data_IF_425506883364
#
_entry.id   IF_425506883364
#
_cell.length_a   1.000
_cell.length_b   1.000
_cell.length_c   1.000
_cell.angle_alpha   90.00
_cell.angle_beta   90.00
_cell.angle_gamma   90.00
#
_symmetry.space_group_name_H-M   'P 1'
#
loop_
_entity.id
_entity.type
_entity.pdbx_description
1 polymer ?
#
# COMPACT_ATOMS: atom_id res chain seq x y z
N UNK A 1 26.77 -33.21 13.23
CA UNK A 1 27.61 -32.47 13.28
C UNK A 1 27.40 -32.65 15.15
N UNK A 2 28.35 -32.63 15.89
CA UNK A 2 28.12 -32.28 17.57
C UNK A 2 27.77 -30.57 17.82
N UNK A 3 26.61 -30.22 18.15
CA UNK A 3 26.47 -28.75 18.57
C UNK A 3 25.39 -28.71 19.23
N UNK A 4 25.44 -27.57 20.52
CA UNK A 4 24.59 -27.24 21.81
C UNK A 4 23.41 -26.31 20.99
N UNK A 5 23.60 -25.64 19.96
CA UNK A 5 22.73 -24.96 19.43
C UNK A 5 22.87 -24.54 17.76
N UNK A 6 22.00 -24.27 17.14
CA UNK A 6 21.95 -24.13 15.65
C UNK A 6 21.32 -22.58 15.74
N UNK A 7 22.01 -21.80 14.84
CA UNK A 7 21.52 -20.90 14.42
C UNK A 7 21.28 -20.41 12.84
N UNK A 8 20.21 -20.79 12.28
CA UNK A 8 19.75 -20.87 11.02
C UNK A 8 19.17 -19.14 10.42
N UNK A 9 20.36 -18.38 10.23
CA UNK A 9 19.97 -17.24 9.09
C UNK A 9 20.18 -17.53 8.38
N UNK A 10 19.02 -18.45 7.73
CA UNK A 10 19.05 -18.58 5.82
C UNK A 10 18.28 -16.90 5.06
N UNK A 11 18.14 -16.34 5.92
CA UNK A 11 17.03 -14.93 5.20
C UNK A 11 15.58 -15.24 5.14
N UNK A 12 14.95 -14.39 4.06
CA UNK A 12 13.78 -14.10 3.81
C UNK A 12 13.32 -14.54 2.29
N UNK A 13 12.45 -15.76 2.42
CA UNK A 13 11.94 -15.44 1.16
C UNK A 13 10.10 -14.52 0.61
N UNK A 14 10.33 -13.95 -0.63
CA UNK A 14 9.07 -13.45 -0.72
C UNK A 14 8.59 -13.79 -1.82
N UNK A 15 7.03 -14.20 -1.48
CA UNK A 15 6.21 -14.80 -2.27
C UNK A 15 4.97 -14.28 -1.96
N UNK A 16 4.06 -13.88 -3.23
CA UNK A 16 3.17 -13.02 -2.91
C UNK A 16 2.10 -14.06 -2.14
N UNK A 17 2.03 -14.96 -1.94
CA UNK A 17 1.29 -15.63 -0.82
C UNK A 17 -0.22 -15.74 -1.09
N UNK A 18 -0.98 -15.89 -0.25
CA UNK A 18 -2.96 -15.84 -0.67
C UNK A 18 -3.15 -14.64 -1.72
N UNK A 19 -2.49 -13.59 -2.10
CA UNK A 19 -2.84 -12.01 -2.14
C UNK A 19 -3.00 -12.83 -3.98
N UNK A 20 -2.28 -13.79 -4.42
CA UNK A 20 -2.01 -14.18 -5.41
C UNK A 20 -3.61 -15.07 -6.02
N UNK A 21 -4.39 -15.72 -5.21
CA UNK A 21 -5.61 -15.80 -5.35
C UNK A 21 -6.55 -15.23 -5.15
N UNK A 22 -6.33 -13.86 -5.30
CA UNK A 22 -7.60 -12.65 -4.76
C UNK A 22 -8.07 -11.91 -6.54
N UNK A 23 -7.29 -12.79 -7.38
CA UNK A 23 -8.35 -12.05 -8.64
C UNK A 23 -7.89 -11.12 -9.34
N UNK A 24 -6.56 -10.34 -8.53
CA UNK A 24 -6.08 -8.92 -8.64
C UNK A 24 -5.55 -8.75 -10.15
N UNK A 25 -5.56 -7.75 -10.59
CA UNK A 25 -4.62 -8.12 -12.06
C UNK A 25 -3.33 -7.54 -11.41
N UNK A 26 -2.65 -8.26 -12.35
CA UNK A 26 -0.77 -8.78 -11.85
C UNK A 26 0.08 -8.50 -12.91
N UNK A 27 0.92 -7.99 -12.87
CA UNK A 27 2.22 -7.64 -13.35
C UNK A 27 3.61 -8.30 -12.82
N UNK A 28 3.46 -9.71 -13.35
CA UNK A 28 4.34 -10.20 -12.22
C UNK A 28 3.98 -11.25 -10.81
N UNK A 29 4.80 -10.37 -9.83
CA UNK A 29 4.61 -10.82 -8.28
C UNK A 29 3.39 -9.29 -8.39
N UNK A 30 3.49 -8.21 -8.99
CA UNK A 30 3.01 -7.02 -8.39
C UNK A 30 1.51 -6.81 -8.92
N UNK A 31 0.59 -5.79 -7.91
CA UNK A 31 -0.40 -5.31 -7.88
C UNK A 31 -0.58 -4.19 -9.01
N UNK A 32 -1.20 -4.65 -10.47
CA UNK A 32 -1.70 -3.37 -11.10
C UNK A 32 -2.42 -1.91 -10.09
N UNK A 33 -2.16 -1.15 -10.25
CA UNK A 33 -3.09 0.13 -9.75
C UNK A 33 -3.04 1.54 -10.73
N UNK A 34 -4.17 1.97 -10.82
CA UNK A 34 -4.18 3.66 -11.19
C UNK A 34 -3.77 4.11 -10.59
N UNK A 35 -2.53 4.96 -11.03
CA UNK A 35 -2.11 6.10 -10.53
C UNK A 35 -2.40 7.21 -10.25
N UNK A 36 -3.79 7.98 -9.94
CA UNK A 36 -4.33 8.97 -9.27
C UNK A 36 -5.15 8.49 -7.79
N UNK A 37 -5.75 7.07 -7.71
CA UNK A 37 -6.16 6.84 -6.85
C UNK A 37 -5.50 5.32 -6.18
N UNK A 38 -4.33 4.78 -6.68
CA UNK A 38 -3.62 3.70 -6.16
C UNK A 38 -4.69 1.96 -6.30
N UNK A 39 -6.17 2.56 -6.73
CA UNK A 39 -6.93 1.40 -6.91
C UNK A 39 -6.64 0.36 -7.83
N UNK A 40 -6.99 -1.03 -7.29
CA UNK A 40 -6.53 -2.33 -8.16
C UNK A 40 -7.73 -2.38 -8.89
N UNK A 41 -7.34 -3.32 -9.78
CA UNK A 41 -8.63 -3.99 -10.59
C UNK A 41 -9.96 -4.14 -9.90
N UNK A 42 -9.60 -5.00 -8.72
CA UNK A 42 -10.67 -5.12 -7.45
C UNK A 42 -11.34 -3.36 -7.13
N UNK A 43 -12.69 -2.94 -7.42
CA UNK A 43 -13.18 -1.77 -6.29
C UNK A 43 -13.23 -1.71 -5.10
N UNK A 44 -12.97 -0.73 -4.53
CA UNK A 44 -12.58 -0.83 -2.80
C UNK A 44 -11.21 -1.52 -2.36
N UNK A 45 -10.65 -1.90 -3.03
CA UNK A 45 -9.08 -2.62 -2.98
C UNK A 45 -7.81 -2.16 -3.61
N UNK A 46 -7.36 -1.14 -2.65
CA UNK A 46 -6.02 -0.38 -2.81
C UNK A 46 -4.14 -1.05 -2.76
N UNK A 47 -3.80 -0.72 -3.40
CA UNK A 47 -2.20 -1.06 -2.82
C UNK A 47 -1.23 -0.39 -3.40
N UNK A 48 -0.28 -0.28 -2.43
CA UNK A 48 0.87 1.04 -2.26
C UNK A 48 2.01 0.33 -2.09
N UNK A 49 2.94 1.22 -1.66
CA UNK A 49 4.57 0.74 -1.97
C UNK A 49 5.15 -0.38 -2.64
N UNK A 50 5.79 -0.87 -2.51
CA UNK A 50 6.85 -2.27 -2.87
C UNK A 50 6.20 -3.18 -3.89
N UNK A 51 4.84 -3.53 -3.47
CA UNK A 51 3.76 -4.26 -3.79
C UNK A 51 2.75 -3.97 -5.01
N UNK A 52 2.95 -2.60 -4.96
CA UNK A 52 2.03 -1.91 -6.63
C UNK A 52 3.06 -1.50 -7.24
N UNK A 53 2.12 -1.84 -9.13
CA UNK A 53 2.72 -1.00 -9.89
C UNK A 53 2.07 -0.73 -10.96
N UNK A 54 2.43 0.50 -11.77
CA UNK A 54 1.98 1.39 -12.29
C UNK A 54 3.02 2.22 -13.68
N UNK A 55 2.39 2.67 -14.70
CA UNK A 55 3.75 3.01 -15.61
C UNK A 55 4.72 3.64 -14.73
N UNK A 56 6.22 3.88 -15.37
CA UNK A 56 7.31 4.41 -14.56
C UNK A 56 7.68 4.51 -13.13
N UNK A 57 6.99 3.78 -12.34
CA UNK A 57 7.14 3.51 -10.92
C UNK A 57 8.13 3.27 -10.72
N UNK A 58 8.82 4.30 -9.44
CA UNK A 58 9.90 4.49 -8.64
C UNK A 58 9.90 3.49 -7.73
N UNK A 59 10.67 2.41 -7.18
CA UNK A 59 10.50 2.04 -5.88
C UNK A 59 11.38 2.49 -4.73
N UNK A 60 11.05 3.43 -4.50
CA UNK A 60 11.57 4.51 -2.89
C UNK A 60 10.13 4.22 -2.01
N UNK A 61 10.56 3.98 -0.58
CA UNK A 61 9.90 4.18 0.20
C UNK A 61 9.20 6.23 0.63
N UNK A 62 10.00 6.71 -0.12
CA UNK A 62 9.54 8.13 -0.93
C UNK A 62 8.02 8.64 -1.24
N UNK A 63 8.29 6.85 -2.67
CA UNK A 63 6.87 6.90 -3.26
C UNK A 63 5.83 6.45 -2.69
N UNK A 64 6.07 5.09 -1.61
CA UNK A 64 5.22 4.49 -1.05
C UNK A 64 4.45 5.54 -0.06
N UNK A 65 5.20 6.52 0.46
CA UNK A 65 4.67 7.72 1.42
C UNK A 65 3.66 8.23 0.72
N UNK A 66 3.93 8.74 -0.75
CA UNK A 66 3.56 9.22 -1.79
C UNK A 66 1.88 8.91 -2.38
N UNK A 67 2.01 7.92 -2.21
CA UNK A 67 1.15 6.37 -2.94
C UNK A 67 0.19 6.39 -1.54
N UNK A 68 0.11 6.16 -0.52
CA UNK A 68 -0.23 6.34 0.96
C UNK A 68 -1.48 7.38 0.24
N UNK A 69 -0.86 8.55 0.68
CA UNK A 69 -2.03 9.59 0.73
C UNK A 69 -2.67 9.49 -0.39
N UNK A 70 -2.43 9.35 -1.99
CA UNK A 70 -3.47 9.33 -2.68
C UNK A 70 -4.18 8.17 -2.53
N UNK A 71 -3.86 6.77 -2.14
CA UNK A 71 -5.06 5.85 -1.67
C UNK A 71 -6.10 6.08 -0.53
N UNK A 72 -5.39 6.95 0.77
CA UNK A 72 -6.05 7.50 1.56
C UNK A 72 -7.29 8.27 1.49
N UNK A 73 -6.87 9.54 0.41
CA UNK A 73 -7.60 10.25 -0.36
C UNK A 73 -8.83 9.90 -1.02
N UNK A 74 -8.55 8.56 -1.70
CA UNK A 74 -9.37 8.19 -2.73
C UNK A 74 -10.25 7.32 -2.07
N UNK A 75 -10.08 6.24 -1.18
CA UNK A 75 -11.02 5.78 0.16
C UNK A 75 -11.38 6.44 1.25
N UNK A 76 -11.26 7.42 0.93
CA UNK A 76 -12.02 8.49 2.10
C UNK A 76 -13.69 9.11 1.32
N UNK A 77 -13.71 8.90 -0.20
CA UNK A 77 -14.76 9.21 -0.69
C UNK A 77 -15.43 8.12 -0.42
N UNK A 78 -15.48 6.67 -0.18
CA UNK A 78 -15.94 5.57 0.00
C UNK A 78 -16.52 5.01 0.94
N UNK A 79 -15.65 5.39 1.93
CA UNK A 79 -15.89 5.31 3.58
C UNK A 79 -17.11 6.29 4.45
N UNK A 80 -16.71 7.63 3.57
CA UNK A 80 -17.56 8.55 4.29
C UNK A 80 -18.25 9.63 3.05
N UNK A 81 -19.47 9.05 2.06
CA UNK A 81 -19.93 9.13 1.04
C UNK A 81 -20.63 10.10 1.19
N UNK A 82 -21.31 10.48 2.40
CA UNK A 82 -21.84 11.77 2.69
C UNK A 82 -21.51 13.23 3.64
N UNK A 83 -20.12 12.87 3.84
CA UNK A 83 -19.65 13.93 4.20
C UNK A 83 -18.26 14.56 3.26
N UNK A 84 -18.97 15.62 3.05
CA UNK A 84 -17.90 16.48 2.59
C UNK A 84 -16.39 16.86 3.03
N UNK A 85 -15.41 16.35 1.94
CA UNK A 85 -14.19 16.36 2.36
C UNK A 85 -13.47 17.88 2.43
N UNK A 86 -13.37 18.83 4.14
CA UNK A 86 -12.48 20.35 3.82
C UNK A 86 -11.11 19.62 4.53
N UNK A 87 -10.20 19.78 3.43
CA UNK A 87 -8.61 19.91 3.43
C UNK A 87 -7.79 21.18 4.17
N UNK A 88 -7.67 20.58 5.05
CA UNK A 88 -6.71 21.68 5.99
C UNK A 88 -4.97 21.24 6.22
N UNK A 89 -4.39 22.15 5.94
CA UNK A 89 -3.07 22.04 6.27
C UNK A 89 -2.96 21.08 7.33
N UNK A 90 -1.34 20.10 7.84
CA UNK A 90 -1.37 19.65 8.90
C UNK A 90 -0.92 20.95 10.17
N UNK A 91 -0.27 21.61 9.26
CA UNK A 91 0.45 22.94 10.01
C UNK A 91 -0.73 23.97 10.55
N UNK A 92 -1.67 24.11 10.05
CA UNK A 92 -3.16 24.34 10.64
C UNK A 92 -4.07 24.03 11.40
N UNK A 93 -4.94 22.94 11.21
CA UNK A 93 -5.29 21.73 12.01
C UNK A 93 -4.44 21.06 13.54
N UNK A 94 -2.94 21.54 13.33
CA UNK A 94 -2.54 21.16 14.74
C UNK A 94 -2.16 19.92 14.94
N UNK A 95 -1.87 19.43 16.30
CA UNK A 95 -1.30 18.10 16.67
C UNK A 95 -2.55 16.91 16.42
N UNK A 96 -2.35 15.51 15.82
CA UNK A 96 -3.49 14.90 16.31
C UNK A 96 -3.73 14.23 17.30
N UNK A 97 -4.65 14.45 17.88
CA UNK A 97 -5.28 14.41 19.13
C UNK A 97 -5.28 12.90 19.12
N UNK A 98 -4.24 12.05 19.93
CA UNK A 98 -4.42 10.68 20.46
C UNK A 98 -5.75 10.25 20.86
N UNK A 99 -6.45 9.78 20.40
CA UNK A 99 -7.30 8.29 20.55
C UNK A 99 -7.03 7.70 21.79
#
# INVERSE_FOLDING_TARGET
>A
LKADHLLAFFGLSMELGPIADWNLDLSGTHVSVDRGTMQTSAAGIFAIGDIATYDHKLKLILCGFSEAAFAAHAIRAIVYPDTAYHFEYSTSKGAPKVA
#
